data_IF_175663815903
#
_entry.id   IF_175663815903
#
_cell.length_a   1.000
_cell.length_b   1.000
_cell.length_c   1.000
_cell.angle_alpha   90.00
_cell.angle_beta   90.00
_cell.angle_gamma   90.00
#
_symmetry.space_group_name_H-M   'P 1'
#
loop_
_entity.id
_entity.type
_entity.pdbx_description
1 polymer ?
#
# COMPACT_ATOMS: atom_id res chain seq x y z
N UNK A 1 11.64 4.36 -6.27
CA UNK A 1 10.47 5.80 -5.95
C UNK A 1 9.56 5.79 -6.87
N UNK A 2 8.57 4.88 -6.53
CA UNK A 2 8.20 4.58 -7.71
C UNK A 2 6.92 5.49 -7.58
N UNK A 3 7.21 6.69 -8.69
CA UNK A 3 6.29 8.46 -9.05
C UNK A 3 5.23 7.82 -9.34
N UNK A 4 4.29 7.75 -8.28
CA UNK A 4 2.44 7.61 -8.91
C UNK A 4 2.65 9.28 -8.60
N UNK A 5 2.33 10.15 -10.16
CA UNK A 5 2.64 11.56 -10.03
C UNK A 5 1.23 12.04 -10.56
N UNK A 6 0.16 10.84 -10.97
CA UNK A 6 -1.18 11.45 -11.40
C UNK A 6 -2.06 10.82 -10.68
N UNK A 7 -2.96 11.60 -10.17
CA UNK A 7 -4.39 11.36 -8.98
C UNK A 7 -5.64 10.77 -9.58
N UNK A 8 -5.29 10.57 -10.68
CA UNK A 8 -6.31 9.91 -11.52
C UNK A 8 -6.24 8.60 -12.33
N UNK A 9 -4.88 8.17 -11.93
CA UNK A 9 -4.81 7.13 -11.86
C UNK A 9 -5.41 6.11 -11.11
N UNK A 10 -5.98 5.07 -11.92
CA UNK A 10 -6.75 3.84 -10.57
C UNK A 10 -5.73 3.04 -10.05
N UNK A 11 -5.84 2.69 -8.86
CA UNK A 11 -5.77 1.81 -7.58
C UNK A 11 -5.44 0.20 -8.51
N UNK A 12 -4.47 -0.48 -8.47
CA UNK A 12 -4.19 -1.64 -8.68
C UNK A 12 -4.34 -2.67 -7.45
N UNK A 13 -4.43 -4.18 -7.58
CA UNK A 13 -4.62 -5.26 -6.94
C UNK A 13 -3.27 -5.56 -6.61
N UNK A 14 -2.59 -5.58 -5.29
CA UNK A 14 -1.30 -5.76 -5.08
C UNK A 14 -1.37 -7.25 -4.88
N UNK A 15 -2.16 -8.01 -4.39
CA UNK A 15 -2.45 -9.17 -4.27
C UNK A 15 -4.13 -9.79 -4.47
N UNK A 16 -4.12 -11.19 -4.56
CA UNK A 16 -5.35 -11.77 -4.37
C UNK A 16 -5.51 -11.83 -3.41
N UNK A 17 -5.06 -12.13 -2.24
CA UNK A 17 -4.86 -13.09 -0.50
C UNK A 17 -4.78 -11.83 0.40
N UNK A 18 -5.18 -12.29 1.47
CA UNK A 18 -4.99 -11.47 2.81
C UNK A 18 -3.78 -11.91 3.22
N UNK A 19 -3.39 -10.54 4.15
CA UNK A 19 -2.13 -10.69 4.60
C UNK A 19 -2.69 -10.15 6.32
N UNK A 20 -1.94 -11.83 7.00
CA UNK A 20 -1.81 -11.60 8.14
C UNK A 20 -0.87 -11.04 9.32
N UNK A 21 -0.29 -10.18 10.14
CA UNK A 21 0.53 -9.32 10.93
C UNK A 21 0.16 -9.48 12.51
N UNK A 22 1.15 -9.52 13.34
CA UNK A 22 1.12 -9.16 14.64
C UNK A 22 1.64 -7.42 14.16
N UNK A 23 0.70 -6.70 14.51
CA UNK A 23 1.12 -4.91 14.92
C UNK A 23 1.13 -4.59 16.33
N UNK A 24 2.31 -3.52 16.24
CA UNK A 24 1.97 -2.92 17.92
C UNK A 24 0.78 -2.10 17.54
N UNK A 25 0.46 -1.10 19.00
CA UNK A 25 -0.34 0.35 19.02
C UNK A 25 0.53 1.11 18.28
N UNK A 26 -0.17 1.50 17.60
CA UNK A 26 0.32 3.04 16.56
C UNK A 26 -0.18 3.11 15.37
N UNK A 27 0.30 4.52 14.52
CA UNK A 27 -0.32 4.98 13.60
C UNK A 27 0.56 4.04 12.19
N UNK A 28 -0.22 3.79 11.20
CA UNK A 28 0.84 3.52 10.20
C UNK A 28 -0.11 3.73 8.85
N UNK A 29 0.42 3.87 7.86
CA UNK A 29 0.04 4.39 6.44
C UNK A 29 -0.19 3.44 5.52
N UNK A 30 -1.40 3.15 5.29
CA UNK A 30 -2.02 1.93 4.28
C UNK A 30 -1.89 2.54 3.17
N UNK A 31 -1.64 1.31 2.34
CA UNK A 31 -1.10 1.59 0.96
C UNK A 31 -2.95 1.19 0.14
N UNK A 32 -2.91 2.70 -0.33
CA UNK A 32 -4.71 2.57 -1.67
C UNK A 32 -4.56 2.76 -2.80
N UNK A 33 -3.15 2.70 -2.98
CA UNK A 33 -2.19 2.86 -4.73
C UNK A 33 -2.57 1.64 -5.13
N UNK A 34 -1.75 0.38 -4.37
CA UNK A 34 -1.28 -1.02 -4.76
C UNK A 34 -0.35 -0.93 -5.39
N UNK A 35 0.61 -0.37 -5.30
CA UNK A 35 1.79 -0.20 -5.85
C UNK A 35 3.10 -0.23 -5.47
N UNK A 36 2.76 -0.17 -3.72
CA UNK A 36 3.51 -0.31 -2.68
C UNK A 36 4.35 -1.29 -2.84
N UNK A 37 6.14 -1.50 -2.81
CA UNK A 37 6.60 -2.52 -2.46
C UNK A 37 6.95 -3.30 -1.42
N UNK A 38 5.79 -2.63 -0.28
CA UNK A 38 6.48 -2.82 1.39
C UNK A 38 4.37 -3.29 1.76
N UNK A 39 4.14 -3.15 1.09
CA UNK A 39 2.19 -3.81 1.30
C UNK A 39 2.33 -4.71 2.79
N UNK A 40 1.46 -4.26 3.49
CA UNK A 40 0.16 -3.56 3.44
C UNK A 40 0.13 -2.43 3.24
N UNK A 41 1.68 -1.25 3.73
CA UNK A 41 2.02 -0.66 4.30
C UNK A 41 2.22 0.55 2.87
N UNK A 42 1.94 2.06 3.04
CA UNK A 42 2.45 3.04 1.98
C UNK A 42 4.24 2.91 1.99
N UNK A 43 4.84 3.41 0.94
CA UNK A 43 6.06 3.43 0.78
C UNK A 43 6.36 4.47 -0.31
N UNK A 44 5.71 5.76 -0.67
CA UNK A 44 5.98 6.69 -1.66
C UNK A 44 4.52 7.45 -2.02
#
# INVERSE_FOLDING_TARGET
>A
MVKHKDPTEKPIAADNKPLKMNLEAGKYFWCACGRSKKQPFCDG
#
